data_IF_557880484424
#
_entry.id   IF_557880484424
#
_cell.length_a   1.000
_cell.length_b   1.000
_cell.length_c   1.000
_cell.angle_alpha   90.00
_cell.angle_beta   90.00
_cell.angle_gamma   90.00
#
_symmetry.space_group_name_H-M   'P 1'
#
loop_
_entity.id
_entity.type
_entity.pdbx_description
1 polymer ?
#
# COMPACT_ATOMS: atom_id res chain seq x y z
N UNK A 1 -1.44 1.85 -18.40
CA UNK A 1 -0.82 2.01 -17.22
C UNK A 1 -1.85 1.91 -15.70
N UNK A 2 -1.75 1.09 -14.89
CA UNK A 2 -3.01 1.18 -13.99
C UNK A 2 -2.84 2.53 -12.92
N UNK A 3 -3.63 3.48 -12.61
CA UNK A 3 -3.68 4.44 -11.27
C UNK A 3 -4.21 4.04 -10.20
N UNK A 4 -3.71 3.95 -9.04
CA UNK A 4 -4.43 3.46 -7.64
C UNK A 4 -4.63 5.35 -6.82
N UNK A 5 -5.03 5.46 -5.81
CA UNK A 5 -4.89 6.19 -4.48
C UNK A 5 -4.70 5.57 -3.16
N UNK A 6 -3.43 5.50 -2.54
CA UNK A 6 -3.57 5.32 -1.16
C UNK A 6 -3.47 6.26 -0.13
N UNK A 7 -4.01 5.80 1.26
CA UNK A 7 -4.15 6.28 2.02
C UNK A 7 -3.70 5.57 3.62
N UNK A 8 -3.20 6.33 4.47
CA UNK A 8 -2.68 5.86 6.05
C UNK A 8 -3.93 6.59 7.30
N UNK A 9 -4.91 7.17 6.55
CA UNK A 9 -5.68 8.03 7.15
C UNK A 9 -4.83 8.93 8.22
N UNK A 10 -3.99 9.83 7.46
CA UNK A 10 -2.90 10.32 8.62
C UNK A 10 -3.45 11.66 9.54
N UNK A 11 -3.37 12.12 10.52
CA UNK A 11 -4.13 12.71 11.01
C UNK A 11 -3.02 13.74 11.54
N UNK A 12 -2.39 14.77 11.06
CA UNK A 12 -1.24 15.81 11.30
C UNK A 12 -1.45 16.67 12.77
N UNK A 13 -0.46 17.08 13.56
CA UNK A 13 -0.70 17.87 14.46
C UNK A 13 -0.74 19.45 13.92
N UNK A 14 -1.49 20.29 15.08
CA UNK A 14 -2.27 20.11 16.25
C UNK A 14 -3.53 19.40 16.40
N UNK A 15 -3.75 18.41 16.62
CA UNK A 15 -5.35 17.87 16.86
C UNK A 15 -6.29 18.72 17.67
N UNK A 16 -7.78 18.74 17.31
CA UNK A 16 -8.80 19.07 17.51
C UNK A 16 -10.04 18.06 17.69
N UNK A 17 -10.58 18.09 18.25
CA UNK A 17 -12.04 17.22 18.92
C UNK A 17 -12.25 16.10 17.90
N UNK A 18 -12.44 16.92 16.77
CA UNK A 18 -12.50 16.46 15.59
C UNK A 18 -11.67 16.04 14.37
N UNK A 19 -10.90 16.25 14.68
CA UNK A 19 -9.46 15.68 13.81
C UNK A 19 -9.62 14.55 12.85
N UNK A 20 -9.60 13.26 14.02
CA UNK A 20 -10.33 12.15 13.33
C UNK A 20 -11.39 11.82 12.63
N UNK A 21 -12.55 12.72 13.00
CA UNK A 21 -13.77 12.07 12.63
C UNK A 21 -13.29 13.05 10.88
N UNK A 22 -12.70 13.99 10.67
CA UNK A 22 -12.87 14.86 9.55
C UNK A 22 -12.06 14.27 8.53
N UNK A 23 -10.94 13.80 9.22
CA UNK A 23 -9.97 13.04 8.76
C UNK A 23 -10.72 11.37 7.77
N UNK A 24 -11.30 10.89 9.16
CA UNK A 24 -11.89 9.80 8.14
C UNK A 24 -12.78 10.00 7.26
N UNK A 25 -14.23 10.96 7.25
CA UNK A 25 -15.14 11.17 6.47
C UNK A 25 -14.65 11.98 4.73
N UNK A 26 -14.00 12.77 4.82
CA UNK A 26 -12.68 13.26 3.97
C UNK A 26 -12.17 12.40 2.95
N UNK A 27 -11.50 11.25 3.55
CA UNK A 27 -10.79 10.10 2.98
C UNK A 27 -12.13 9.13 2.07
N UNK A 28 -13.18 8.97 2.76
CA UNK A 28 -14.39 8.12 1.96
C UNK A 28 -14.84 9.38 0.92
N UNK A 29 -14.67 10.59 1.03
CA UNK A 29 -14.98 11.17 -0.12
C UNK A 29 -13.63 11.55 -1.51
N UNK A 30 -12.67 11.65 -0.70
CA UNK A 30 -11.34 11.43 -1.61
C UNK A 30 -11.48 10.10 -2.79
N UNK A 31 -12.24 8.88 -2.07
CA UNK A 31 -11.95 7.48 -2.79
C UNK A 31 -13.43 8.05 -3.74
N UNK A 32 -14.54 8.21 -3.52
CA UNK A 32 -15.25 8.40 -4.16
C UNK A 32 -15.22 9.49 -5.47
N UNK A 33 -14.64 10.51 -5.12
CA UNK A 33 -13.79 10.79 -6.10
C UNK A 33 -12.80 10.26 -7.32
N UNK A 34 -11.99 9.33 -6.75
CA UNK A 34 -11.19 8.95 -7.62
C UNK A 34 -11.70 7.93 -8.35
N UNK A 35 -12.97 7.34 -8.06
CA UNK A 35 -13.83 6.14 -8.39
C UNK A 35 -13.96 7.22 -10.15
N UNK A 36 -15.06 8.07 -9.63
CA UNK A 36 -15.40 9.34 -10.74
C UNK A 36 -14.28 9.79 -11.57
N UNK A 37 -13.04 9.66 -11.29
CA UNK A 37 -11.97 10.60 -11.62
C UNK A 37 -11.51 8.84 -12.74
N UNK A 38 -11.64 8.16 -12.31
CA UNK A 38 -11.19 6.83 -13.13
C UNK A 38 -10.09 6.30 -12.49
N UNK A 39 -9.80 6.50 -11.40
CA UNK A 39 -8.71 5.41 -10.74
C UNK A 39 -9.28 4.11 -10.77
N UNK A 40 -7.92 2.84 -10.46
CA UNK A 40 -8.80 1.71 -10.72
C UNK A 40 -8.44 1.03 -9.66
N UNK A 41 -7.83 2.10 -8.29
CA UNK A 41 -7.27 0.82 -6.79
C UNK A 41 -7.59 1.71 -6.07
N UNK A 42 -8.08 1.88 -4.97
CA UNK A 42 -7.80 2.11 -3.86
C UNK A 42 -7.07 1.48 -2.64
N UNK A 43 -6.14 1.63 -1.97
CA UNK A 43 -5.14 1.03 -0.94
C UNK A 43 -5.39 1.49 0.57
N UNK A 44 -5.48 1.19 1.32
CA UNK A 44 -5.35 1.20 2.97
C UNK A 44 -4.12 0.29 3.68
N UNK A 45 -3.68 1.34 5.00
CA UNK A 45 -2.85 0.07 4.98
C UNK A 45 -3.23 0.28 7.20
N UNK A 46 -2.47 -1.37 6.82
CA UNK A 46 -2.75 -1.13 8.57
C UNK A 46 -1.79 -0.86 9.18
N UNK A 47 -2.09 0.62 10.23
CA UNK A 47 -0.75 1.29 11.07
C UNK A 47 -1.69 1.54 12.46
N UNK A 48 -0.61 1.11 13.11
CA UNK A 48 -0.64 1.03 15.21
C UNK A 48 0.08 2.23 15.37
N UNK A 49 -0.19 2.32 16.24
CA UNK A 49 0.58 3.29 17.62
C UNK A 49 1.11 4.77 17.06
N UNK A 50 1.43 4.66 15.42
CA UNK A 50 2.06 5.98 14.77
C UNK A 50 1.20 7.20 14.59
N UNK A 51 0.96 8.05 16.07
CA UNK A 51 -0.41 8.98 15.78
C UNK A 51 0.14 9.82 14.78
N UNK A 52 1.39 10.36 14.35
CA UNK A 52 1.14 11.40 12.96
C UNK A 52 1.49 10.58 12.02
N UNK A 53 1.32 9.53 11.68
CA UNK A 53 1.49 8.26 10.32
C UNK A 53 0.15 7.88 9.87
N UNK A 54 -0.79 7.13 10.63
CA UNK A 54 -1.66 6.87 10.65
C UNK A 54 -2.61 6.51 11.63
N UNK A 55 -3.92 6.62 11.33
CA UNK A 55 -5.01 5.93 12.33
C UNK A 55 -5.73 5.08 11.83
N UNK A 56 -5.64 4.56 10.39
CA UNK A 56 -6.06 2.91 9.77
C UNK A 56 -5.98 2.03 10.57
N UNK A 57 -6.01 1.89 12.12
CA UNK A 57 -5.63 0.50 12.77
C UNK A 57 -6.84 -0.54 12.51
N UNK A 58 -7.68 -0.74 12.02
CA UNK A 58 -8.34 -1.26 11.24
C UNK A 58 -9.34 -1.12 10.07
N UNK A 59 -8.11 -1.21 9.31
CA UNK A 59 -8.68 -0.92 7.60
C UNK A 59 -9.74 -2.04 7.17
N UNK A 60 -10.22 -3.05 7.51
CA UNK A 60 -11.46 -3.96 7.19
C UNK A 60 -12.71 -2.90 7.21
N UNK A 61 -12.77 -2.09 8.44
CA UNK A 61 -13.93 -2.03 8.55
C UNK A 61 -13.94 -0.13 7.44
N UNK A 62 -12.81 0.49 7.24
CA UNK A 62 -13.18 1.91 6.47
C UNK A 62 -13.46 0.94 4.82
N UNK A 63 -12.84 0.24 4.50
CA UNK A 63 -12.74 -1.04 3.50
C UNK A 63 -14.20 -1.28 3.25
N UNK A 64 -14.68 -1.73 4.11
CA UNK A 64 -16.53 -2.20 4.28
C UNK A 64 -17.24 -1.06 3.73
N UNK A 65 -16.86 0.18 4.64
CA UNK A 65 -18.05 1.71 4.46
C UNK A 65 -17.77 1.99 2.93
N UNK A 66 -16.28 1.81 2.36
CA UNK A 66 -16.14 2.62 1.31
C UNK A 66 -16.85 1.45 -0.04
N UNK A 67 -17.01 0.38 0.42
CA UNK A 67 -17.25 -0.48 -0.68
C UNK A 67 -18.98 -0.67 -1.14
N UNK A 68 -19.70 -0.05 -0.15
CA UNK A 68 -21.22 0.73 0.00
C UNK A 68 -21.30 1.93 -0.99
N UNK A 69 -20.21 2.68 -0.86
CA UNK A 69 -20.27 4.14 -1.59
C UNK A 69 -19.68 3.88 -3.28
N UNK A 70 -18.63 2.83 -3.19
CA UNK A 70 -18.19 2.98 -4.75
C UNK A 70 -18.67 1.62 -5.00
N UNK A 71 -18.55 1.58 -6.68
CA UNK A 71 -18.88 0.31 -7.73
C UNK A 71 -17.74 -0.08 -8.71
N UNK A 72 -16.62 0.33 -9.01
CA UNK A 72 -15.75 -0.18 -9.73
C UNK A 72 -14.30 -0.02 -9.16
N UNK A 73 -13.83 0.90 -8.12
CA UNK A 73 -12.48 1.15 -7.87
C UNK A 73 -12.36 -0.70 -6.84
N UNK A 74 -11.46 -1.15 -7.07
CA UNK A 74 -10.73 -2.13 -6.56
C UNK A 74 -10.20 -2.08 -4.96
N UNK A 75 -10.12 -2.46 -3.99
CA UNK A 75 -10.22 -2.09 -2.45
C UNK A 75 -8.96 -2.77 -2.07
N UNK A 76 -8.02 -2.55 -1.86
CA UNK A 76 -6.93 -3.10 -1.24
C UNK A 76 -6.51 -2.99 0.19
N UNK A 77 -5.97 -3.98 0.70
CA UNK A 77 -5.25 -4.03 2.27
C UNK A 77 -3.75 -3.74 1.75
N UNK A 78 -2.85 -2.67 1.98
CA UNK A 78 -1.64 -2.29 1.78
C UNK A 78 -0.84 -2.09 3.08
N UNK A 79 -0.71 -3.16 4.02
CA UNK A 79 -1.07 -4.81 3.93
C UNK A 79 -1.81 -5.06 5.56
N UNK A 80 -2.14 -6.13 5.40
CA UNK A 80 -2.63 -7.01 6.52
C UNK A 80 -1.23 -7.10 7.46
N UNK A 81 -1.11 -6.98 8.59
CA UNK A 81 0.07 -7.29 9.22
C UNK A 81 -0.23 -8.83 9.37
N UNK A 82 0.35 -9.91 8.94
CA UNK A 82 -0.51 -11.08 8.61
C UNK A 82 0.39 -11.84 10.03
N UNK A 83 1.47 -11.54 11.06
CA UNK A 83 2.17 -12.57 12.25
C UNK A 83 0.97 -11.96 13.51
N UNK A 84 0.40 -10.83 13.24
CA UNK A 84 -0.36 -10.13 14.44
C UNK A 84 -1.57 -10.89 14.23
N UNK A 85 -2.24 -11.77 13.43
CA UNK A 85 -3.51 -11.80 13.60
C UNK A 85 -3.96 -13.26 13.01
N UNK A 86 -5.25 -13.82 13.77
CA UNK A 86 -5.31 -15.56 13.60
C UNK A 86 -6.04 -15.25 12.29
N UNK A 87 -5.17 -16.38 11.72
CA UNK A 87 -5.51 -16.64 10.43
C UNK A 87 -6.67 -16.89 9.65
N UNK A 88 -7.74 -17.33 10.65
CA UNK A 88 -9.06 -17.91 10.53
C UNK A 88 -10.11 -16.25 10.84
N UNK A 89 -9.68 -15.04 11.33
CA UNK A 89 -10.16 -14.33 11.36
C UNK A 89 -9.55 -13.54 10.10
N UNK A 90 -8.49 -13.12 9.67
CA UNK A 90 -8.18 -12.68 8.45
C UNK A 90 -9.03 -13.56 6.82
N UNK A 91 -9.12 -14.77 6.73
CA UNK A 91 -9.40 -15.27 5.93
C UNK A 91 -10.85 -15.19 6.08
N UNK A 92 -11.43 -14.78 6.90
CA UNK A 92 -13.36 -14.16 7.55
C UNK A 92 -13.56 -12.51 6.61
N UNK A 93 -12.45 -12.13 7.13
CA UNK A 93 -12.75 -9.95 7.12
C UNK A 93 -12.17 -10.75 5.21
N UNK A 94 -11.19 -10.90 4.82
CA UNK A 94 -10.98 -10.42 2.95
C UNK A 94 -11.92 -11.09 2.66
N UNK A 95 -12.70 -12.30 2.78
CA UNK A 95 -13.93 -13.10 1.82
C UNK A 95 -15.15 -11.91 2.25
N UNK A 96 -15.20 -11.60 3.68
CA UNK A 96 -16.52 -10.95 3.55
C UNK A 96 -16.71 -9.44 3.14
N UNK A 97 -14.62 -8.61 2.84
CA UNK A 97 -15.20 -7.53 2.47
C UNK A 97 -15.05 -7.87 0.56
N UNK A 98 -14.76 -8.98 0.15
CA UNK A 98 -15.09 -9.53 -0.98
C UNK A 98 -16.51 -9.20 -1.29
N UNK A 99 -17.08 -9.98 -0.54
CA UNK A 99 -19.03 -10.41 -1.05
C UNK A 99 -19.06 -8.54 -0.83
N UNK A 100 -18.97 -7.95 -0.17
CA UNK A 100 -19.25 -6.31 0.35
C UNK A 100 -18.87 -5.79 -0.90
N UNK A 101 -17.82 -6.20 -1.59
CA UNK A 101 -17.68 -5.01 -2.27
C UNK A 101 -17.42 -5.80 -3.83
N UNK A 102 -18.71 -7.05 -3.96
CA UNK A 102 -18.81 -8.09 -5.25
C UNK A 102 -17.35 -8.12 -6.36
N UNK A 103 -16.49 -8.31 -5.10
CA UNK A 103 -15.27 -9.55 -6.23
C UNK A 103 -14.39 -7.59 -6.63
N UNK A 104 -14.70 -6.91 -5.59
CA UNK A 104 -12.97 -5.87 -5.96
C UNK A 104 -11.53 -6.30 -5.03
N UNK A 105 -11.95 -7.16 -4.11
CA UNK A 105 -11.17 -6.94 -2.93
C UNK A 105 -9.77 -7.50 -3.11
N UNK A 106 -8.94 -6.82 -3.18
CA UNK A 106 -6.77 -7.07 -2.98
C UNK A 106 -6.76 -7.15 -1.88
N UNK A 107 -6.27 -8.37 -1.61
CA UNK A 107 -5.38 -8.67 -0.43
C UNK A 107 -3.79 -8.59 -0.38
N UNK A 108 -3.43 -7.50 0.38
CA UNK A 108 -2.03 -7.54 0.75
C UNK A 108 -1.97 -7.74 1.82
N UNK A 109 -0.77 -8.64 2.14
CA UNK A 109 -0.12 -9.49 3.22
C UNK A 109 1.52 -9.12 3.32
N UNK A 110 1.50 -8.52 4.42
CA UNK A 110 3.07 -8.20 5.23
C UNK A 110 2.95 -8.41 6.33
N UNK A 111 4.59 -8.51 7.27
CA UNK A 111 4.75 -8.77 8.48
C UNK A 111 4.83 -7.75 9.14
N UNK A 112 4.64 -6.49 8.71
CA UNK A 112 4.90 -5.44 10.07
C UNK A 112 6.51 -5.47 9.70
N UNK A 113 6.96 -3.99 9.91
CA UNK A 113 8.72 -3.62 10.06
C UNK A 113 8.94 -3.49 11.38
N UNK A 114 8.30 -2.54 11.93
CA UNK A 114 8.20 -2.00 12.88
C UNK A 114 8.14 -2.91 14.03
N UNK A 115 9.17 -3.02 14.86
CA UNK A 115 9.03 -3.94 16.41
C UNK A 115 8.11 -3.04 17.01
N UNK A 116 8.14 -1.66 17.53
CA UNK A 116 7.43 -1.23 18.19
C UNK A 116 5.91 -1.80 18.00
N UNK A 117 5.74 -1.48 16.92
CA UNK A 117 4.20 -2.23 16.28
C UNK A 117 3.77 -3.60 17.14
N UNK A 118 4.58 -4.34 15.98
CA UNK A 118 4.32 -5.83 16.86
C UNK A 118 4.41 -6.30 17.94
N UNK A 119 5.60 -5.72 18.94
CA UNK A 119 5.48 -5.93 20.42
C UNK A 119 3.91 -5.33 21.40
N UNK A 120 3.87 -4.04 20.65
CA UNK A 120 2.75 -3.42 21.04
C UNK A 120 1.52 -3.40 21.19
N UNK A 121 1.37 -4.76 20.00
CA UNK A 121 0.08 -5.33 19.85
C UNK A 121 0.18 -6.86 20.52
N UNK A 122 1.57 -7.28 20.83
CA UNK A 122 1.61 -8.55 22.13
C UNK A 122 2.31 -9.84 21.50
N UNK A 123 2.81 -9.49 20.19
CA UNK A 123 3.75 -10.19 19.21
C UNK A 123 5.34 -10.36 19.51
N UNK A 124 6.38 -11.45 19.11
CA UNK A 124 7.63 -11.20 18.51
C UNK A 124 7.75 -10.85 17.44
N UNK A 125 8.59 -9.80 17.53
CA UNK A 125 8.98 -8.77 16.69
C UNK A 125 10.70 -9.13 16.24
N UNK A 126 10.55 -10.08 16.19
CA UNK A 126 12.05 -10.66 15.21
C UNK A 126 11.46 -11.06 14.50
N UNK A 127 12.39 -10.40 13.58
CA UNK A 127 11.96 -10.11 12.01
C UNK A 127 12.28 -11.22 11.27
N UNK A 128 12.90 -12.13 11.92
CA UNK A 128 13.11 -13.94 10.87
C UNK A 128 11.50 -14.03 11.28
N UNK A 129 11.08 -14.66 12.43
CA UNK A 129 10.21 -14.74 13.06
C UNK A 129 8.62 -14.56 12.53
N UNK A 130 9.02 -13.53 12.75
CA UNK A 130 7.47 -12.56 11.76
C UNK A 130 7.53 -12.94 10.21
N UNK A 131 8.70 -12.84 9.30
CA UNK A 131 8.35 -13.69 8.48
C UNK A 131 8.21 -14.69 8.25
N UNK A 132 8.70 -15.52 9.11
CA UNK A 132 8.21 -17.20 8.94
C UNK A 132 6.91 -17.41 9.12
N UNK A 133 6.22 -16.61 10.07
CA UNK A 133 5.03 -16.63 11.10
C UNK A 133 4.14 -16.18 9.62
N UNK A 134 4.77 -15.11 8.78
CA UNK A 134 3.65 -14.17 8.35
C UNK A 134 3.40 -15.44 6.63
N UNK A 135 4.38 -15.71 6.26
CA UNK A 135 4.15 -17.06 4.92
C UNK A 135 3.40 -17.63 5.81
N UNK A 136 3.68 -18.72 6.59
CA UNK A 136 2.94 -19.67 7.17
C UNK A 136 1.17 -19.48 7.40
N UNK A 137 1.22 -18.25 8.22
CA UNK A 137 -0.62 -17.28 7.96
C UNK A 137 -1.01 -17.20 6.63
N UNK A 138 -0.27 -16.67 5.69
CA UNK A 138 -1.08 -16.19 4.66
C UNK A 138 -1.74 -17.74 3.82
N UNK A 139 -0.05 -18.91 3.98
CA UNK A 139 -0.46 -20.38 3.20
C UNK A 139 -1.14 -20.76 4.26
N UNK A 140 -1.71 -20.89 4.82
CA UNK A 140 -3.44 -20.97 5.58
C UNK A 140 -4.58 -20.23 5.33
N UNK A 141 -4.29 -18.92 5.13
CA UNK A 141 -5.22 -17.79 4.65
C UNK A 141 -5.95 -18.44 3.23
N UNK A 142 -4.86 -18.79 2.64
CA UNK A 142 -5.35 -18.72 0.85
C UNK A 142 -5.69 -20.28 0.88
N UNK A 143 -5.47 -21.10 1.20
CA UNK A 143 -6.11 -22.38 1.65
C UNK A 143 -7.83 -22.76 2.28
N UNK A 144 -7.65 -21.74 3.40
CA UNK A 144 -9.09 -21.51 3.98
C UNK A 144 -10.34 -20.77 2.39
N UNK A 145 -9.41 -19.78 2.11
CA UNK A 145 -10.10 -18.83 1.13
C UNK A 145 -10.86 -19.88 -0.59
N UNK A 146 -9.59 -20.90 -0.75
CA UNK A 146 -9.83 -21.55 -2.16
C UNK A 146 -10.76 -22.99 -1.84
N UNK A 147 -10.55 -23.61 -0.71
CA UNK A 147 -10.96 -24.88 -0.48
C UNK A 147 -13.16 -24.54 0.26
N UNK A 148 -13.82 -25.36 -0.18
CA UNK A 148 -14.80 -25.91 0.27
C UNK A 148 -14.67 -25.84 2.11
N UNK A 149 -14.28 -26.97 2.16
CA UNK A 149 -13.73 -27.64 3.36
C UNK A 149 -12.05 -27.33 3.54
N UNK A 150 -11.63 -26.12 4.36
CA UNK A 150 -10.77 -26.14 5.23
C UNK A 150 -10.00 -27.45 5.83
N UNK A 151 -9.08 -27.98 5.25
CA UNK A 151 -8.44 -29.98 5.75
C UNK A 151 -7.46 -29.67 7.62
N UNK A 152 -7.54 -27.99 7.57
CA UNK A 152 -6.46 -28.01 8.67
C UNK A 152 -4.89 -27.46 7.94
N UNK A 153 -4.30 -26.65 8.77
CA UNK A 153 -2.91 -26.66 8.73
C UNK A 153 -2.27 -26.45 9.99
N UNK A 154 -0.98 -27.57 9.71
CA UNK A 154 -0.08 -27.71 10.93
C UNK A 154 1.09 -27.33 10.07
N UNK A 155 2.26 -26.42 10.88
CA UNK A 155 3.32 -25.99 10.47
C UNK A 155 4.26 -25.86 12.05
N UNK A 156 5.26 -24.71 12.16
CA UNK A 156 6.03 -24.68 13.20
C UNK A 156 5.32 -24.05 14.15
N UNK A 157 4.53 -23.09 13.65
CA UNK A 157 3.78 -21.82 14.34
C UNK A 157 2.12 -22.57 14.57
N UNK A 158 1.94 -23.23 13.98
CA UNK A 158 0.42 -22.80 13.26
C UNK A 158 -0.33 -24.35 13.65
N UNK A 159 -1.18 -24.71 14.39
CA UNK A 159 -1.91 -26.39 14.67
C UNK A 159 -3.15 -25.56 14.42
N UNK A 160 -3.54 -25.66 12.99
CA UNK A 160 -5.27 -25.25 12.91
C UNK A 160 -5.97 -26.39 12.57
N UNK A 161 -6.98 -26.52 13.51
CA UNK A 161 -8.30 -27.65 13.18
C UNK A 161 -8.56 -27.83 11.71
N UNK A 162 -9.07 -28.68 11.33
CA UNK A 162 -10.28 -28.22 10.24
C UNK A 162 -11.75 -27.76 10.38
N UNK A 163 -11.83 -27.01 9.55
CA UNK A 163 -13.25 -26.11 9.96
C UNK A 163 -13.73 -25.86 8.20
N UNK A 164 -14.99 -25.46 8.33
CA UNK A 164 -15.94 -24.97 6.89
C UNK A 164 -15.82 -23.43 7.60
N UNK A 165 -15.08 -22.31 6.71
CA UNK A 165 -14.59 -21.02 6.80
C UNK A 165 -15.78 -20.29 5.99
N UNK A 166 -16.70 -19.58 6.51
CA UNK A 166 -17.22 -18.86 5.79
C UNK A 166 -17.34 -17.32 6.10
N UNK A 167 -17.82 -16.27 5.37
CA UNK A 167 -18.58 -16.54 4.01
C UNK A 167 -17.15 -16.78 2.76
N UNK A 168 -17.70 -17.30 1.94
CA UNK A 168 -16.86 -17.35 0.98
C UNK A 168 -16.16 -16.69 -0.15
N UNK A 169 -15.48 -15.69 -0.60
CA UNK A 169 -15.18 -14.78 -1.32
C UNK A 169 -16.07 -15.25 -2.69
N UNK A 170 -16.56 -14.03 -3.69
CA UNK A 170 -17.24 -14.03 -5.03
C UNK A 170 -15.53 -14.42 -5.77
N UNK A 171 -14.87 -13.86 -5.70
CA UNK A 171 -13.37 -13.84 -6.51
C UNK A 171 -12.64 -15.51 -6.23
N UNK A 172 -12.80 -15.82 -7.58
CA UNK A 172 -12.50 -17.52 -7.42
C UNK A 172 -11.23 -17.88 -8.12
N UNK A 173 -9.82 -18.70 -7.86
CA UNK A 173 -9.69 -19.39 -6.63
C UNK A 173 -9.91 -18.89 -5.39
N UNK A 174 -9.30 -16.99 -4.94
CA UNK A 174 -9.18 -16.29 -4.08
C UNK A 174 -9.01 -14.64 -4.82
N UNK A 175 -8.69 -13.91 -3.91
CA UNK A 175 -8.88 -12.69 -4.49
C UNK A 175 -7.54 -12.63 -4.76
N UNK A 176 -6.76 -11.33 -5.55
CA UNK A 176 -5.28 -11.26 -6.17
C UNK A 176 -4.21 -10.91 -4.98
N UNK A 177 -3.22 -11.80 -4.68
CA UNK A 177 -2.70 -11.69 -3.60
C UNK A 177 -1.21 -10.71 -3.63
N UNK A 178 -1.03 -9.91 -3.06
CA UNK A 178 -0.22 -8.69 -2.79
C UNK A 178 1.03 -9.40 -1.59
N UNK A 179 2.29 -8.41 -1.83
CA UNK A 179 3.34 -8.31 -0.71
C UNK A 179 3.72 -6.83 -0.90
N UNK A 180 3.79 -5.93 0.46
CA UNK A 180 4.65 -5.39 0.19
C UNK A 180 5.98 -5.15 0.66
N UNK A 181 6.96 -4.56 -0.69
CA UNK A 181 8.08 -4.87 -0.54
C UNK A 181 9.13 -3.79 -1.10
N UNK A 182 10.08 -3.80 0.04
CA UNK A 182 11.25 -2.28 0.13
C UNK A 182 12.62 -2.69 -0.01
N UNK A 183 12.91 -3.63 -0.74
CA UNK A 183 14.39 -4.58 -0.98
C UNK A 183 14.12 -5.45 -2.00
N UNK A 184 15.40 -5.68 -2.09
CA UNK A 184 15.52 -6.37 -3.77
C UNK A 184 15.37 -7.74 -3.46
N UNK A 185 15.69 -8.81 -1.98
CA UNK A 185 15.54 -10.25 -1.81
C UNK A 185 13.58 -9.69 -1.90
N UNK A 186 13.33 -9.15 -1.14
CA UNK A 186 11.44 -9.41 -1.23
C UNK A 186 10.75 -8.96 -2.69
N UNK A 187 11.40 -8.34 -3.48
CA UNK A 187 10.73 -8.49 -4.66
C UNK A 187 10.53 -9.59 -5.27
N UNK A 188 11.83 -10.26 -5.60
CA UNK A 188 12.64 -11.57 -6.46
C UNK A 188 11.72 -12.68 -5.17
N UNK A 189 11.77 -12.71 -4.20
CA UNK A 189 10.82 -13.78 -3.20
C UNK A 189 9.09 -13.46 -3.61
N UNK A 190 8.86 -12.36 -4.11
CA UNK A 190 7.16 -12.24 -4.09
C UNK A 190 7.34 -12.68 -5.85
N UNK A 191 7.56 -11.97 -6.97
CA UNK A 191 8.01 -13.19 -8.19
C UNK A 191 7.72 -14.52 -7.93
N UNK A 192 8.96 -14.70 -7.22
CA UNK A 192 9.13 -16.34 -6.86
C UNK A 192 7.42 -17.10 -6.65
N UNK A 193 7.44 -16.47 -5.37
CA UNK A 193 5.68 -16.71 -4.90
C UNK A 193 4.52 -16.74 -5.73
N UNK A 194 4.62 -15.96 -7.01
CA UNK A 194 3.38 -15.65 -7.82
C UNK A 194 2.35 -14.29 -7.33
N UNK A 195 2.99 -13.84 -6.43
CA UNK A 195 2.28 -12.42 -5.84
C UNK A 195 2.65 -11.03 -6.17
N UNK A 196 1.82 -10.17 -6.55
CA UNK A 196 2.08 -8.90 -6.65
C UNK A 196 2.87 -8.20 -5.60
N UNK A 197 3.49 -7.15 -6.38
CA UNK A 197 4.32 -6.11 -5.07
C UNK A 197 3.62 -4.97 -5.33
N UNK A 198 4.12 -3.87 -3.69
CA UNK A 198 3.15 -2.73 -3.53
C UNK A 198 4.77 -2.10 -3.25
N UNK A 199 5.41 -1.98 -4.00
CA UNK A 199 6.84 -0.99 -3.77
C UNK A 199 6.63 0.56 -2.78
N UNK A 200 8.13 0.43 -1.64
CA UNK A 200 7.63 1.82 -0.85
C UNK A 200 8.88 2.53 -1.50
N UNK A 201 8.65 4.03 -1.70
CA UNK A 201 8.84 5.15 -2.61
C UNK A 201 10.08 5.48 -1.29
N UNK A 202 10.75 4.95 -0.82
CA UNK A 202 12.24 5.50 -0.60
C UNK A 202 13.31 5.46 -1.27
N UNK A 203 13.03 5.27 -2.37
CA UNK A 203 13.80 5.03 -3.79
C UNK A 203 13.85 5.94 -4.75
N UNK A 204 14.50 6.25 -4.99
CA UNK A 204 14.25 7.01 -6.67
C UNK A 204 13.96 6.18 -7.71
N UNK A 205 12.95 6.49 -9.07
CA UNK A 205 13.21 5.89 -9.94
C UNK A 205 13.79 4.79 -10.55
N UNK A 206 15.25 5.41 -10.35
CA UNK A 206 16.14 4.30 -11.34
C UNK A 206 16.94 3.11 -10.01
N UNK A 207 17.01 3.69 -8.56
CA UNK A 207 16.50 2.00 -7.74
C UNK A 207 15.83 1.37 -7.73
N UNK A 208 14.83 1.45 -7.78
CA UNK A 208 13.90 0.58 -8.36
C UNK A 208 13.40 -0.18 -9.19
N UNK A 209 14.26 0.33 -10.53
CA UNK A 209 14.21 -0.17 -11.90
C UNK A 209 14.74 -1.91 -11.56
N UNK A 210 16.07 -2.04 -11.08
CA UNK A 210 16.40 -3.15 -10.95
C UNK A 210 15.67 -3.92 -10.16
N UNK A 211 14.89 -3.64 -8.77
CA UNK A 211 14.06 -4.71 -7.98
C UNK A 211 13.19 -5.03 -8.54
N UNK A 212 12.15 -4.27 -9.62
CA UNK A 212 11.01 -4.19 -10.59
C UNK A 212 11.72 -5.44 -11.94
N UNK A 213 13.17 -5.64 -12.32
CA UNK A 213 13.64 -6.63 -13.24
C UNK A 213 14.24 -7.72 -12.36
N UNK A 214 14.47 -7.67 -11.33
CA UNK A 214 14.46 -8.74 -10.68
C UNK A 214 13.04 -9.48 -10.49
N UNK A 215 11.91 -8.89 -10.01
CA UNK A 215 10.53 -9.56 -9.88
C UNK A 215 10.22 -9.86 -11.26
N UNK A 216 10.43 -9.62 -12.01
CA UNK A 216 9.85 -9.84 -13.61
C UNK A 216 10.92 -11.22 -13.68
N UNK A 217 12.09 -11.02 -13.47
CA UNK A 217 12.64 -12.26 -13.72
C UNK A 217 12.12 -13.66 -12.81
N UNK A 218 12.17 -13.13 -11.48
CA UNK A 218 11.54 -14.27 -10.33
C UNK A 218 10.31 -15.07 -11.03
N UNK A 219 9.46 -14.74 -11.23
CA UNK A 219 8.29 -14.54 -11.80
C UNK A 219 7.85 -15.14 -13.00
N UNK A 220 9.27 -15.00 -13.79
CA UNK A 220 8.87 -15.78 -15.50
C UNK A 220 9.73 -16.99 -15.30
N UNK A 221 10.70 -17.00 -14.04
CA UNK A 221 11.13 -18.51 -13.81
C UNK A 221 10.43 -19.26 -12.87
N UNK A 222 9.75 -18.92 -12.08
CA UNK A 222 8.90 -19.70 -10.84
C UNK A 222 8.44 -20.92 -11.38
N UNK A 223 8.47 -21.68 -10.59
CA UNK A 223 7.47 -22.98 -11.21
C UNK A 223 5.78 -22.50 -10.28
N UNK A 224 4.84 -22.78 -11.16
CA UNK A 224 3.50 -22.32 -10.89
C UNK A 224 3.23 -23.47 -9.47
N UNK A 225 3.68 -24.76 -9.60
CA UNK A 225 2.43 -24.92 -8.86
C UNK A 225 3.60 -25.19 -7.19
N UNK A 226 4.88 -24.14 -7.30
CA UNK A 226 5.00 -23.44 -5.62
C UNK A 226 4.35 -22.11 -5.71
N UNK A 227 3.44 -21.51 -6.18
CA UNK A 227 2.81 -20.50 -6.30
C UNK A 227 2.06 -20.29 -4.23
N UNK A 228 2.38 -19.35 -3.72
CA UNK A 228 1.24 -19.45 -2.36
C UNK A 228 -0.08 -19.29 -3.29
N UNK A 229 -0.95 -18.58 -3.83
CA UNK A 229 -1.92 -18.93 -4.98
C UNK A 229 -1.84 -19.60 -5.60
N UNK A 230 -3.31 -20.16 -6.86
CA UNK A 230 -3.36 -20.87 -7.65
C UNK A 230 -3.08 -20.23 -8.86
N UNK A 231 -3.06 -18.33 -9.00
CA UNK A 231 -2.46 -17.81 -10.16
C UNK A 231 -1.61 -16.65 -9.87
N UNK A 232 -0.96 -16.31 -10.96
CA UNK A 232 0.04 -15.61 -10.64
C UNK A 232 -0.36 -14.35 -10.71
N UNK A 233 0.02 -13.11 -9.63
CA UNK A 233 -0.61 -11.90 -9.93
C UNK A 233 0.72 -11.47 -10.06
N UNK A 234 0.92 -11.15 -11.91
CA UNK A 234 2.05 -10.79 -12.25
C UNK A 234 1.74 -8.42 -12.55
N UNK A 235 1.98 -8.22 -11.23
CA UNK A 235 1.20 -6.67 -10.95
C UNK A 235 2.52 -6.12 -9.87
N UNK A 236 3.26 -5.04 -10.42
CA UNK A 236 4.13 -4.38 -9.68
C UNK A 236 3.57 -3.01 -9.55
N UNK A 237 3.19 -2.12 -8.22
CA UNK A 237 2.43 -1.14 -8.35
C UNK A 237 3.90 -0.25 -7.22
N UNK A 238 3.91 0.86 -7.37
CA UNK A 238 4.58 1.64 -6.48
C UNK A 238 3.92 2.90 -5.82
N UNK A 239 3.99 3.28 -4.67
CA UNK A 239 3.45 4.55 -4.26
C UNK A 239 4.34 5.91 -4.48
N UNK A 240 3.73 7.04 -4.83
CA UNK A 240 4.45 8.23 -4.83
C UNK A 240 3.26 9.14 -3.94
N UNK A 241 4.48 10.08 -2.91
CA UNK A 241 4.14 10.79 -2.33
C UNK A 241 3.53 12.37 -3.06
N UNK A 242 2.71 13.13 -3.30
CA UNK A 242 2.70 14.42 -3.79
C UNK A 242 1.06 15.13 -3.76
N UNK A 243 1.47 15.99 -4.92
CA UNK A 243 0.10 17.20 -4.88
C UNK A 243 0.38 17.50 -6.61
N UNK A 244 -1.21 17.64 -6.94
CA UNK A 244 -1.19 18.06 -8.66
C UNK A 244 -2.22 19.25 -8.20
N UNK A 245 -1.71 20.51 -8.58
CA UNK A 245 -2.24 21.58 -8.88
C UNK A 245 -2.37 22.22 -10.35
N UNK A 246 -3.36 23.32 -10.31
CA UNK A 246 -3.21 24.13 -11.71
C UNK A 246 -2.33 24.90 -11.25
N UNK A 247 -1.31 25.38 -10.37
CA UNK A 247 -0.51 26.57 -10.53
C UNK A 247 1.11 25.35 -10.15
N UNK A 248 1.76 25.75 -11.42
CA UNK A 248 2.61 24.53 -11.27
C UNK A 248 3.62 24.51 -10.35
N UNK A 249 4.06 25.76 -9.73
CA UNK A 249 4.68 25.86 -8.44
C UNK A 249 4.14 25.37 -6.90
N UNK A 250 2.73 26.24 -7.09
CA UNK A 250 2.04 25.57 -5.95
C UNK A 250 1.81 23.65 -5.47
N UNK A 251 1.67 22.81 -6.89
CA UNK A 251 1.72 21.31 -6.87
C UNK A 251 3.29 20.99 -6.35
N UNK A 252 4.14 21.48 -7.23
CA UNK A 252 5.60 21.43 -7.30
C UNK A 252 5.86 21.62 -5.13
N UNK A 253 5.33 22.58 -4.33
CA UNK A 253 6.00 23.12 -2.98
C UNK A 253 4.88 22.60 -2.28
N UNK A 254 3.94 21.77 -2.67
CA UNK A 254 2.73 21.52 -1.63
C UNK A 254 3.08 19.89 -1.46
N UNK A 255 3.80 19.16 -2.51
CA UNK A 255 4.25 17.58 -3.26
C UNK A 255 5.36 17.43 -2.49
N UNK A 256 6.50 18.34 -2.56
CA UNK A 256 7.67 17.83 -2.08
C UNK A 256 7.59 18.46 -0.34
N UNK A 257 6.88 19.54 0.21
CA UNK A 257 6.42 19.58 1.43
C UNK A 257 6.08 18.26 2.22
N UNK A 258 5.12 17.76 1.56
CA UNK A 258 4.29 16.32 2.03
C UNK A 258 5.61 15.52 1.85
N UNK A 259 6.15 15.10 0.95
CA UNK A 259 7.15 14.13 0.56
C UNK A 259 8.19 14.31 2.16
N UNK A 260 8.66 15.72 2.43
CA UNK A 260 9.53 15.97 3.78
C UNK A 260 8.69 15.15 4.75
N UNK A 261 7.91 15.90 4.85
CA UNK A 261 7.10 15.69 6.56
C UNK A 261 6.92 13.82 6.66
N UNK A 262 6.90 13.09 5.47
CA UNK A 262 6.46 11.99 5.49
C UNK A 262 7.67 11.56 5.76
N UNK A 263 8.71 11.32 5.25
CA UNK A 263 10.28 10.99 5.26
C UNK A 263 10.93 11.39 6.65
N UNK A 264 11.07 12.47 6.66
CA UNK A 264 11.64 13.35 8.07
C UNK A 264 11.14 14.21 8.77
N UNK A 265 10.24 15.01 8.09
CA UNK A 265 10.07 16.43 9.68
C UNK A 265 8.65 15.82 10.49
N UNK A 266 8.28 14.79 10.59
CA UNK A 266 7.31 14.26 11.29
C UNK A 266 8.15 13.77 12.81
N UNK A 267 6.94 13.32 13.39
CA UNK A 267 7.87 12.98 15.07
C UNK A 267 9.19 12.28 15.09
N UNK A 268 9.89 13.14 15.55
CA UNK A 268 11.53 12.38 15.20
C UNK A 268 11.78 11.42 16.21
N UNK A 269 11.01 11.11 17.21
CA UNK A 269 11.25 9.79 18.36
C UNK A 269 10.59 8.61 17.53
N UNK A 270 9.94 8.84 16.73
CA UNK A 270 9.49 7.48 16.25
C UNK A 270 9.74 6.86 14.92
N UNK A 271 10.32 7.53 14.20
CA UNK A 271 11.29 7.94 13.24
C UNK A 271 12.03 6.66 13.05
N UNK A 272 13.42 6.61 14.24
CA UNK A 272 13.52 5.33 14.02
C UNK A 272 13.33 3.76 14.12
N UNK A 273 12.19 3.88 14.85
CA UNK A 273 11.01 2.44 14.95
C UNK A 273 10.64 2.52 13.54
N UNK A 274 10.22 3.20 13.09
CA UNK A 274 9.43 3.54 11.62
C UNK A 274 9.93 2.56 10.46
N UNK A 275 11.40 3.01 10.48
CA UNK A 275 12.28 2.51 9.72
C UNK A 275 13.46 1.44 9.63
N UNK A 276 13.21 0.79 10.57
CA UNK A 276 13.99 -0.46 11.39
C UNK A 276 15.06 -0.13 11.65
N UNK A 277 15.92 1.09 10.99
CA UNK A 277 17.12 1.08 11.55
C UNK A 277 17.56 2.41 11.82
N UNK A 278 18.40 2.53 12.92
CA UNK A 278 19.20 4.31 12.78
C UNK A 278 20.07 4.61 11.46
N UNK A 279 20.83 3.50 10.78
CA UNK A 279 20.99 3.75 9.74
C UNK A 279 20.36 4.09 8.53
N UNK A 280 19.05 3.91 8.29
CA UNK A 280 18.01 3.82 6.98
C UNK A 280 17.24 4.91 7.74
N UNK A 281 17.22 5.72 8.79
CA UNK A 281 16.71 6.52 9.18
C UNK A 281 17.49 8.27 8.99
N UNK A 282 18.94 7.67 8.73
CA UNK A 282 19.84 8.43 9.34
C UNK A 282 20.05 8.89 7.49
N UNK A 283 19.79 7.83 6.50
CA UNK A 283 20.51 7.83 5.36
C UNK A 283 18.94 8.86 4.43
N UNK A 284 17.43 8.43 4.70
CA UNK A 284 16.40 9.09 4.25
C UNK A 284 16.65 10.94 4.99
N UNK A 285 16.63 10.79 6.07
CA UNK A 285 16.97 12.02 6.99
C UNK A 285 18.25 13.05 5.65
N UNK A 286 19.45 12.44 5.78
CA UNK A 286 20.36 13.29 4.78
C UNK A 286 19.55 13.14 3.63
N UNK A 287 18.84 12.56 2.54
CA UNK A 287 18.13 12.41 1.29
C UNK A 287 17.31 13.82 1.24
N UNK A 288 16.81 14.37 2.21
CA UNK A 288 15.65 14.95 2.47
C UNK A 288 15.92 16.12 2.71
N UNK A 289 17.27 16.54 3.61
CA UNK A 289 18.05 17.27 3.88
C UNK A 289 18.61 17.94 2.47
N UNK A 290 19.42 17.33 2.10
CA UNK A 290 20.51 17.40 1.01
C UNK A 290 20.06 17.93 -0.48
N UNK A 291 18.46 17.02 -0.64
CA UNK A 291 17.82 17.18 -2.05
C UNK A 291 17.30 18.39 -2.25
N UNK A 292 16.91 19.64 -3.44
CA UNK A 292 16.21 20.91 -3.41
C UNK A 292 14.56 19.62 -3.69
N UNK A 293 13.67 20.81 -4.20
CA UNK A 293 12.62 20.17 -4.60
C UNK A 293 12.84 19.78 -6.12
N UNK A 294 13.35 20.46 -6.93
CA UNK A 294 13.64 20.03 -8.14
C UNK A 294 14.20 18.30 -8.17
N UNK A 295 15.32 18.07 -7.18
CA UNK A 295 16.24 17.07 -7.03
C UNK A 295 15.10 15.58 -6.55
N UNK A 296 14.01 15.92 -5.94
CA UNK A 296 13.14 15.32 -5.02
C UNK A 296 12.19 15.24 -6.68
N UNK A 297 11.40 15.93 -7.10
CA UNK A 297 10.82 15.92 -7.90
C UNK A 297 11.35 14.86 -9.95
N UNK A 298 12.29 15.48 -9.67
CA UNK A 298 13.02 14.44 -10.69
C UNK A 298 13.93 13.13 -10.51
N UNK A 299 14.24 12.94 -9.04
CA UNK A 299 14.24 11.75 -8.57
C UNK A 299 13.45 10.70 -8.22
N UNK A 300 11.67 11.25 -8.46
CA UNK A 300 10.71 10.65 -8.19
C UNK A 300 10.37 10.30 -6.41
N UNK A 301 11.10 10.97 -5.78
CA UNK A 301 11.05 10.97 -4.06
C UNK A 301 9.63 11.57 -3.97
N UNK A 302 9.37 12.56 -4.69
CA UNK A 302 7.87 12.94 -4.62
C UNK A 302 7.43 13.48 -6.23
N UNK A 303 6.18 13.58 -6.10
CA UNK A 303 5.25 13.91 -7.46
C UNK A 303 4.56 15.23 -7.20
N UNK A 304 4.78 16.56 -7.94
CA UNK A 304 4.43 17.46 -7.80
C UNK A 304 4.58 18.86 -8.95
N UNK A 305 3.20 19.79 -9.25
CA UNK A 305 3.53 20.35 -10.46
C UNK A 305 1.92 20.45 -10.98
N UNK A 306 2.10 21.10 -12.30
CA UNK A 306 0.73 21.33 -12.82
C UNK A 306 0.42 19.45 -13.50
N UNK A 307 -0.48 19.55 -14.62
CA UNK A 307 -0.66 18.20 -14.75
C UNK A 307 0.73 17.82 -16.33
N UNK A 308 1.49 18.73 -17.09
CA UNK A 308 2.24 18.47 -17.67
C UNK A 308 3.53 17.88 -16.87
N UNK A 309 3.48 18.96 -15.93
CA UNK A 309 4.93 18.12 -14.75
C UNK A 309 4.44 17.10 -14.52
N UNK A 310 3.48 16.68 -13.61
CA UNK A 310 3.42 15.11 -13.32
C UNK A 310 3.31 14.46 -14.21
N UNK A 311 3.17 14.29 -15.37
CA UNK A 311 2.99 13.64 -16.48
C UNK A 311 4.51 13.07 -16.91
N UNK A 312 5.30 13.84 -17.09
CA UNK A 312 6.65 13.80 -17.20
C UNK A 312 7.43 13.18 -16.30
N UNK A 313 6.85 12.96 -14.82
CA UNK A 313 7.45 12.64 -14.00
C UNK A 313 6.78 11.28 -13.67
N UNK A 314 4.93 10.98 -13.71
CA UNK A 314 5.14 9.59 -14.25
C UNK A 314 5.49 8.46 -15.34
N UNK A 315 5.81 9.20 -16.61
CA UNK A 315 6.53 8.80 -17.36
C UNK A 315 7.93 8.35 -17.12
N UNK A 316 8.76 8.86 -16.40
CA UNK A 316 9.78 8.15 -15.80
C UNK A 316 9.98 7.13 -14.80
N UNK A 317 8.56 7.08 -14.28
CA UNK A 317 8.28 5.61 -13.28
C UNK A 317 7.63 4.21 -14.13
N UNK A 318 7.24 5.14 -15.16
CA UNK A 318 6.46 4.36 -16.01
C UNK A 318 8.15 2.66 -17.06
N UNK A 319 8.63 3.73 -17.10
CA UNK A 319 9.85 3.16 -17.98
C UNK A 319 11.09 2.69 -16.90
N UNK A 320 10.50 2.72 -15.37
CA UNK A 320 10.97 1.12 -14.72
C UNK A 320 10.33 0.18 -14.90
N UNK A 321 9.38 0.02 -15.80
CA UNK A 321 8.60 -1.53 -16.12
C UNK A 321 7.43 -1.64 -14.84
N UNK A 322 7.04 -0.71 -14.19
CA UNK A 322 6.01 -0.63 -13.11
C UNK A 322 4.74 -0.80 -13.67
N UNK A 323 3.34 -1.17 -13.64
CA UNK A 323 2.21 -1.21 -14.01
C UNK A 323 0.85 -0.42 -13.27
N UNK A 324 1.52 -0.08 -12.62
CA UNK A 324 0.73 0.86 -10.95
C UNK A 324 1.22 2.04 -10.85
N UNK A 325 0.51 3.08 -10.86
CA UNK A 325 1.33 4.13 -9.78
C UNK A 325 0.01 4.42 -9.18
N UNK A 326 0.30 4.76 -7.99
CA UNK A 326 -0.40 4.84 -6.18
C UNK A 326 0.15 5.98 -6.08
N UNK A 327 -0.97 6.86 -6.12
CA UNK A 327 -0.96 8.45 -5.44
C UNK A 327 -0.80 8.81 -3.85
N UNK A 328 -0.09 9.21 -3.08
CA UNK A 328 -0.87 9.43 -1.68
C UNK A 328 -0.42 11.05 -1.71
N UNK A 329 -1.83 11.63 -2.00
CA UNK A 329 -2.27 12.45 -1.77
C UNK A 329 -2.25 13.44 0.19
N UNK A 330 -2.77 12.19 0.76
CA UNK A 330 -3.33 12.78 2.17
C UNK A 330 -1.92 12.85 2.59
N UNK A 331 -1.01 13.38 2.66
CA UNK A 331 0.06 13.71 3.63
C UNK A 331 0.20 14.78 4.22
N UNK A 332 1.06 15.06 5.65
CA UNK A 332 1.22 16.18 6.09
C UNK A 332 -0.39 17.28 6.23
N UNK A 333 0.05 18.53 5.46
CA UNK A 333 -0.48 19.81 5.87
C UNK A 333 -1.16 19.87 4.49
N UNK A 334 -1.81 18.74 3.86
CA UNK A 334 -2.55 18.97 2.51
C UNK A 334 -3.78 18.90 2.61
N UNK A 335 -3.97 19.84 2.63
CA UNK A 335 -5.76 20.30 2.24
C UNK A 335 -6.79 19.43 1.86
N UNK A 336 -7.89 19.39 2.33
CA UNK A 336 -8.60 18.59 1.92
C UNK A 336 -8.84 18.85 0.19
N UNK A 337 -9.27 20.11 0.04
CA UNK A 337 -9.48 20.73 -1.22
C UNK A 337 -8.31 20.71 -2.45
N UNK A 338 -7.14 20.84 -1.64
CA UNK A 338 -5.84 20.30 -2.64
C UNK A 338 -5.86 18.97 -3.24
N UNK A 339 -6.21 17.85 -2.31
CA UNK A 339 -6.37 16.15 -2.63
C UNK A 339 -7.44 16.56 -3.36
N UNK A 340 -8.61 16.75 -3.38
CA UNK A 340 -9.85 16.70 -4.17
C UNK A 340 -9.41 17.47 -5.81
N UNK A 341 -8.68 18.66 -5.54
CA UNK A 341 -8.51 19.11 -7.02
C UNK A 341 -6.97 18.01 -7.40
N UNK A 342 -6.56 17.54 -6.70
CA UNK A 342 -5.34 16.42 -6.81
C UNK A 342 -5.84 15.66 -8.26
N UNK A 343 -7.22 14.83 -7.53
CA UNK A 343 -7.87 13.65 -7.86
C UNK A 343 -8.19 14.22 -9.08
N UNK A 344 -8.79 15.34 -9.36
CA UNK A 344 -9.81 15.72 -10.59
C UNK A 344 -8.59 15.76 -11.59
N UNK A 345 -7.67 16.52 -11.15
CA UNK A 345 -6.40 16.99 -12.33
C UNK A 345 -6.12 15.67 -13.23
N UNK A 346 -5.53 14.62 -12.36
CA UNK A 346 -4.88 13.45 -12.50
C UNK A 346 -6.13 12.49 -13.39
N UNK A 347 -7.41 12.66 -12.79
CA UNK A 347 -8.57 12.20 -13.68
C UNK A 347 -8.55 12.47 -14.96
N UNK A 348 -8.54 13.60 -15.32
CA UNK A 348 -9.10 14.66 -16.68
C UNK A 348 -7.54 14.47 -17.60
N UNK A 349 -6.47 15.01 -16.70
CA UNK A 349 -5.22 14.95 -17.70
C UNK A 349 -3.92 14.52 -17.63
N UNK A 350 -4.12 13.21 -16.16
CA UNK A 350 -3.09 11.82 -16.57
C UNK A 350 -2.98 10.82 -16.77
N UNK A 351 -4.63 10.32 -16.54
CA UNK A 351 -5.13 8.73 -16.50
C UNK A 351 -5.00 8.51 -18.00
N UNK A 352 -6.05 9.90 -19.04
CA UNK A 352 -5.97 9.29 -20.14
C UNK A 352 -4.53 9.38 -20.94
N UNK A 353 -3.81 10.39 -20.58
CA UNK A 353 -2.41 9.66 -21.26
C UNK A 353 -1.79 8.56 -21.62
N UNK A 354 -2.15 8.05 -20.04
CA UNK A 354 -1.48 6.04 -19.87
C UNK A 354 -2.79 5.51 -20.27
N UNK A 355 -3.73 5.36 -20.78
CA UNK A 355 -4.10 4.42 -21.19
C UNK A 355 -4.10 4.09 -22.56
N UNK A 356 -3.84 2.76 -22.24
CA UNK A 356 -3.67 2.09 -23.19
C UNK A 356 -5.10 1.62 -24.13
#
# INVERSE_FOLDING_TARGET
MKFGLMSQLQVPKPWAAESERTVYWQNLDHVVAAEDAGFSYFWLTEQHFFAEIGHSASPEMFLAALSQRTRKIRLGFAVILMPCHNPFMVAERVATLDVLSNGRCEFGAGRGTAAYVVEGLGFNADAEHSRVVGREALEAVVQMLEQERFPGFKSAHFDLPPRQVVPRPIQRPHPPLWYAASDLETFERAGTAGVGVIGVTRYTHAEVRPHVEAYRAAIKAADPARFVGRFANNHVAVFAIGCVHDDDRTGREVGCAAARFYYGDNDAELNHVRFGSSEGVARIKARMAGYSNDDLLDKGMAIGGDADSVCRQVERWAATGIDQMIFMFQIGHTTHDQIMRSIEIVGEKVIPRFAD
#
